data_IF_743720972134
#
_entry.id   IF_743720972134
#
_cell.length_a   1.000
_cell.length_b   1.000
_cell.length_c   1.000
_cell.angle_alpha   90.00
_cell.angle_beta   90.00
_cell.angle_gamma   90.00
#
_symmetry.space_group_name_H-M   'P 1'
#
loop_
_entity.id
_entity.type
_entity.pdbx_description
1 polymer ?
#
# COMPACT_ATOMS: atom_id res chain seq x y z
N UNK A 1 -23.50 5.37 -0.56
CA UNK A 1 -23.45 6.81 -0.16
C UNK A 1 -22.58 7.45 -1.05
N UNK A 2 -23.01 8.70 -1.58
CA UNK A 2 -22.08 9.46 -2.28
C UNK A 2 -20.85 10.42 -1.66
N UNK A 3 -19.72 10.03 -1.28
CA UNK A 3 -18.91 10.62 -0.52
C UNK A 3 -18.59 11.60 -1.25
N UNK A 4 -17.94 12.96 -1.01
CA UNK A 4 -17.19 13.53 -1.02
C UNK A 4 -16.02 13.51 -1.38
N UNK A 5 -15.04 13.58 -2.73
CA UNK A 5 -13.73 13.12 -2.77
C UNK A 5 -13.07 14.59 -1.44
N UNK A 6 -11.51 13.41 -1.03
CA UNK A 6 -11.08 13.96 -0.59
C UNK A 6 -9.90 15.47 -1.15
N UNK A 7 -9.91 16.03 -0.34
CA UNK A 7 -9.16 17.28 -0.29
C UNK A 7 -7.45 16.80 -0.34
N UNK A 8 -6.30 17.77 -0.39
CA UNK A 8 -4.81 17.50 -0.58
C UNK A 8 -4.86 17.39 1.02
N UNK A 9 -5.60 18.04 1.69
CA UNK A 9 -4.88 18.24 2.65
C UNK A 9 -5.50 17.12 4.02
N UNK A 10 -6.82 16.64 3.79
CA UNK A 10 -7.44 15.35 4.42
C UNK A 10 -6.39 14.21 4.08
N UNK A 11 -6.17 14.36 2.71
CA UNK A 11 -5.48 12.74 1.96
C UNK A 11 -3.97 12.61 3.18
N UNK A 12 -3.12 13.89 3.50
CA UNK A 12 -2.00 14.01 4.19
C UNK A 12 -2.24 14.37 5.66
N UNK A 13 -3.73 14.60 6.31
CA UNK A 13 -3.64 14.73 7.97
C UNK A 13 -4.10 13.07 8.11
N UNK A 14 -4.77 11.99 7.12
CA UNK A 14 -4.47 10.67 6.96
C UNK A 14 -3.46 10.22 7.42
N UNK A 15 -2.40 10.15 5.99
CA UNK A 15 -1.36 9.61 5.60
C UNK A 15 -0.23 9.91 6.73
N UNK A 16 -0.22 10.99 6.77
CA UNK A 16 1.11 11.97 7.71
C UNK A 16 1.84 12.54 6.37
N UNK A 17 2.83 12.84 6.97
CA UNK A 17 4.24 13.04 6.22
C UNK A 17 4.38 12.12 4.84
N UNK A 18 3.80 12.60 3.81
CA UNK A 18 3.66 12.06 2.52
C UNK A 18 3.92 12.67 1.15
N UNK A 19 4.70 12.13 0.57
CA UNK A 19 5.35 13.07 -0.76
C UNK A 19 3.78 13.41 -1.51
N UNK A 20 3.60 14.72 -2.27
CA UNK A 20 2.84 15.59 -3.15
C UNK A 20 2.96 14.39 -4.23
N UNK A 21 3.37 13.97 -4.56
CA UNK A 21 3.14 12.69 -5.92
C UNK A 21 2.40 11.63 -5.33
N UNK A 22 2.29 11.09 -4.18
CA UNK A 22 1.21 10.16 -3.66
C UNK A 22 0.25 10.71 -3.41
N UNK A 23 0.03 11.98 -2.46
CA UNK A 23 -1.12 12.60 -2.20
C UNK A 23 -2.20 13.08 -4.13
N UNK A 24 -0.88 13.40 -5.27
CA UNK A 24 -1.74 13.58 -6.13
C UNK A 24 -2.23 12.04 -6.56
N UNK A 25 -1.80 11.31 -6.55
CA UNK A 25 -2.04 9.54 -7.15
C UNK A 25 -3.67 9.68 -6.60
N UNK A 26 -3.51 9.50 -5.27
CA UNK A 26 -4.70 9.01 -4.12
C UNK A 26 -6.07 10.39 -4.90
N UNK A 27 -6.06 11.15 -4.99
CA UNK A 27 -7.13 12.63 -5.54
C UNK A 27 -7.63 11.91 -7.00
N UNK A 28 -7.05 11.40 -7.89
CA UNK A 28 -7.10 10.70 -9.22
C UNK A 28 -8.07 9.19 -8.69
N UNK A 29 -8.47 8.92 -7.80
CA UNK A 29 -8.87 7.85 -7.58
C UNK A 29 -10.24 8.06 -7.03
N UNK A 30 -10.54 9.72 -6.40
CA UNK A 30 -11.66 10.56 -6.19
C UNK A 30 -12.61 9.91 -4.74
N UNK A 31 -11.54 8.99 -4.07
CA UNK A 31 -12.12 8.16 -2.77
C UNK A 31 -12.05 9.22 -2.01
N UNK A 32 -12.72 8.99 -0.93
CA UNK A 32 -13.33 10.18 -0.13
C UNK A 32 -12.41 9.77 1.40
N UNK A 33 -12.24 11.00 2.33
CA UNK A 33 -11.78 10.68 3.55
C UNK A 33 -11.38 9.13 4.21
N UNK A 34 -13.07 8.85 4.33
CA UNK A 34 -13.37 7.27 5.02
C UNK A 34 -12.82 6.55 4.09
N UNK A 35 -13.17 6.32 2.87
CA UNK A 35 -12.55 5.38 1.92
C UNK A 35 -10.89 5.22 2.61
N UNK A 36 -10.38 6.31 2.17
CA UNK A 36 -8.45 6.31 2.04
C UNK A 36 -8.30 5.91 3.66
N UNK A 37 -9.11 6.12 4.66
CA UNK A 37 -8.49 5.90 6.36
C UNK A 37 -8.93 4.37 6.39
N UNK A 38 -10.00 3.62 5.41
CA UNK A 38 -10.22 2.19 5.07
C UNK A 38 -8.90 1.48 4.94
N UNK A 39 -8.55 2.03 3.75
CA UNK A 39 -7.68 1.22 2.82
C UNK A 39 -6.16 1.57 3.69
N UNK A 40 -5.84 2.44 4.64
CA UNK A 40 -4.82 2.53 5.19
C UNK A 40 -5.00 1.43 6.56
N UNK A 41 -6.22 1.56 7.47
CA UNK A 41 -6.83 0.32 8.45
C UNK A 41 -5.77 -0.61 8.22
N UNK A 42 -6.91 -1.07 6.94
CA UNK A 42 -6.69 -2.65 6.50
C UNK A 42 -5.07 -3.02 5.53
N UNK A 43 -4.10 -2.17 5.75
CA UNK A 43 -2.89 -2.42 4.84
C UNK A 43 -1.89 -2.36 6.55
N UNK A 44 -2.14 -1.99 7.62
CA UNK A 44 -2.16 -1.85 9.01
C UNK A 44 -2.54 -3.25 9.69
N UNK A 45 -3.50 -3.43 9.41
CA UNK A 45 -4.23 -4.63 10.17
C UNK A 45 -3.50 -5.67 9.11
N UNK A 46 -3.40 -5.99 8.24
CA UNK A 46 -2.57 -7.20 7.28
C UNK A 46 -1.04 -7.19 7.81
N UNK A 47 -0.35 -5.93 7.91
CA UNK A 47 0.92 -5.95 8.59
C UNK A 47 1.68 -6.67 9.95
N UNK A 48 0.50 -6.35 10.80
CA UNK A 48 0.27 -6.85 12.17
C UNK A 48 -0.18 -8.60 12.02
N UNK A 49 -1.04 -9.02 11.42
CA UNK A 49 -1.26 -10.25 11.68
C UNK A 49 -0.41 -10.95 10.85
N UNK A 50 0.61 -11.25 10.21
CA UNK A 50 1.42 -11.89 9.51
C UNK A 50 0.55 -12.72 8.43
N UNK A 51 -0.84 -12.59 7.89
CA UNK A 51 -1.47 -12.96 7.46
C UNK A 51 -2.83 -12.31 6.26
N UNK A 52 -2.72 -12.07 5.05
CA UNK A 52 -4.27 -11.39 5.00
C UNK A 52 -5.50 -11.60 5.42
N UNK A 53 -5.29 -10.68 6.40
CA UNK A 53 -6.58 -10.21 6.96
C UNK A 53 -7.81 -10.10 5.57
N UNK A 54 -8.57 -11.41 6.11
CA UNK A 54 -9.96 -11.13 5.15
C UNK A 54 -10.61 -9.91 5.10
N UNK A 55 -10.06 -9.17 3.85
CA UNK A 55 -10.18 -7.58 3.51
C UNK A 55 -11.32 -7.23 2.56
N UNK A 56 -13.04 -7.42 3.37
CA UNK A 56 -14.05 -6.78 2.86
C UNK A 56 -13.84 -4.97 2.42
N UNK A 57 -13.84 -4.44 1.41
CA UNK A 57 -13.36 -2.93 1.03
C UNK A 57 -15.10 -2.47 1.18
N UNK A 58 -15.52 -1.21 1.81
CA UNK A 58 -16.22 -1.04 1.28
C UNK A 58 -17.04 -0.39 -0.01
N UNK A 59 -16.06 0.03 -0.63
CA UNK A 59 -15.86 0.17 -2.11
C UNK A 59 -15.05 0.12 -3.21
N UNK A 60 -14.81 0.16 -4.73
CA UNK A 60 -13.98 -0.42 -5.37
C UNK A 60 -13.03 0.99 -5.31
N UNK A 61 -12.96 2.19 -4.78
CA UNK A 61 -11.73 3.24 -4.70
C UNK A 61 -10.87 2.45 -3.61
N UNK A 62 -11.74 2.04 -2.16
CA UNK A 62 -10.61 1.36 -1.06
C UNK A 62 -9.87 0.57 -1.61
N UNK A 63 -10.27 -0.54 -2.29
CA UNK A 63 -9.44 -1.82 -3.13
C UNK A 63 -8.39 -0.64 -4.00
N UNK A 64 -8.58 0.28 -4.66
CA UNK A 64 -7.69 1.24 -5.60
C UNK A 64 -6.57 1.90 -4.80
N UNK A 65 -7.41 2.43 -3.65
CA UNK A 65 -6.34 2.88 -2.90
C UNK A 65 -5.13 2.31 -1.91
N UNK A 66 -5.53 1.24 -1.77
CA UNK A 66 -4.99 0.03 -0.92
C UNK A 66 -3.93 -0.51 -1.95
N UNK A 67 -4.22 -0.93 -3.07
CA UNK A 67 -3.62 -1.63 -4.24
C UNK A 67 -2.17 -0.48 -4.52
N UNK A 68 -2.26 0.94 -4.82
CA UNK A 68 -1.34 2.29 -4.97
C UNK A 68 -0.56 2.15 -3.54
N UNK A 69 -1.14 2.46 -2.02
CA UNK A 69 -0.20 2.16 -0.77
C UNK A 69 0.48 0.89 -0.81
N UNK A 70 -0.17 -0.24 -1.42
CA UNK A 70 0.60 -1.38 -1.48
C UNK A 70 1.94 -1.27 -2.07
N UNK A 71 1.46 -0.83 -3.44
CA UNK A 71 3.08 -1.03 -4.45
C UNK A 71 3.83 0.38 -4.10
N UNK A 72 3.36 1.47 -3.24
CA UNK A 72 4.53 2.18 -2.51
C UNK A 72 4.90 1.89 -1.46
N UNK A 73 4.58 0.85 -0.73
CA UNK A 73 5.34 0.18 0.51
C UNK A 73 6.04 -0.65 0.33
N UNK A 74 5.66 -1.00 -0.96
CA UNK A 74 6.66 -2.82 -1.10
C UNK A 74 7.63 -2.01 -2.57
N UNK A 75 8.19 -0.90 -2.72
CA UNK A 75 8.44 -0.27 -3.43
C UNK A 75 10.48 -0.22 -3.23
N UNK A 76 9.83 0.00 -1.59
CA UNK A 76 10.50 0.08 -0.38
C UNK A 76 11.94 -1.27 -0.41
N UNK A 77 11.31 -1.88 -0.56
CA UNK A 77 12.00 -3.62 0.32
C UNK A 77 12.49 -4.33 -0.70
N UNK A 78 12.53 -4.05 -2.53
CA UNK A 78 12.71 -4.70 -3.37
C UNK A 78 13.85 -4.35 -4.03
N UNK A 79 14.91 -4.09 -2.74
CA UNK A 79 16.31 -4.71 -2.91
C UNK A 79 17.31 -5.31 -1.96
N UNK A 80 16.11 -6.73 -2.32
CA UNK A 80 16.66 -8.02 -1.51
C UNK A 80 17.49 -8.95 -2.67
N UNK A 81 18.45 -8.21 -3.41
CA UNK A 81 19.32 -8.98 -4.08
C UNK A 81 19.46 -10.41 -3.58
N UNK A 82 19.07 -11.92 -3.93
CA UNK A 82 18.95 -12.73 -3.10
C UNK A 82 18.42 -13.97 -4.17
N UNK A 83 19.66 -14.35 -5.30
CA UNK A 83 20.06 -14.94 -5.98
C UNK A 83 21.36 -14.80 -7.14
N UNK A 84 22.03 -15.46 -7.13
CA UNK A 84 22.38 -16.85 -6.74
C UNK A 84 23.99 -17.65 -5.73
N UNK A 85 23.81 -18.10 -4.58
CA UNK A 85 24.87 -18.81 -4.94
C UNK A 85 25.25 -19.94 -5.31
N UNK A 86 25.91 -19.70 -6.66
CA UNK A 86 26.34 -21.18 -7.38
C UNK A 86 27.03 -21.97 -6.46
N UNK A 87 26.41 -23.02 -5.78
CA UNK A 87 26.99 -23.90 -4.92
C UNK A 87 28.40 -24.70 -5.82
N UNK A 88 29.46 -24.02 -5.05
CA UNK A 88 30.84 -24.41 -5.45
C UNK A 88 30.66 -25.98 -5.34
N UNK A 89 30.71 -26.33 -7.30
CA UNK A 89 31.26 -27.80 -7.11
C UNK A 89 32.28 -28.36 -6.95
N UNK A 90 32.88 -28.33 -5.82
CA UNK A 90 34.01 -28.87 -5.61
C UNK A 90 33.97 -30.07 -5.97
N UNK A 91 34.60 -30.90 -6.78
CA UNK A 91 34.99 -31.79 -7.34
C UNK A 91 35.86 -32.44 -6.91
N UNK A 92 35.09 -32.83 -5.67
CA UNK A 92 37.28 -33.83 -5.17
C UNK A 92 36.88 -35.14 -5.33
N UNK A 93 37.88 -34.94 -6.31
CA UNK A 93 38.55 -35.69 -7.36
C UNK A 93 38.36 -37.46 -6.46
#
# INVERSE_FOLDING_TARGET
MQSTPATPDEVREILGDVDDLVVERILETAASPDEIAEAVKSLEAGYLADKDVDFAPSSPRVTEVRTMLTELAVGEDDEGYGMPYEEDVDSVR
#
